data_IF_603618956510
#
_entry.id   IF_603618956510
#
_cell.length_a   1.000
_cell.length_b   1.000
_cell.length_c   1.000
_cell.angle_alpha   90.00
_cell.angle_beta   90.00
_cell.angle_gamma   90.00
#
_symmetry.space_group_name_H-M   'P 1'
#
loop_
_entity.id
_entity.type
_entity.pdbx_description
1 polymer ?
#
# COMPACT_ATOMS: atom_id res chain seq x y z
N UNK A 1 -4.97 20.95 -38.45
CA UNK A 1 -6.09 21.18 -38.33
C UNK A 1 -6.11 20.09 -36.97
N UNK A 2 -5.74 18.53 -36.94
CA UNK A 2 -6.22 17.45 -36.26
C UNK A 2 -5.75 17.53 -34.80
N UNK A 3 -4.58 18.87 -34.54
CA UNK A 3 -4.33 18.94 -33.05
C UNK A 3 -5.20 19.62 -31.94
N UNK A 4 -6.24 20.60 -32.49
CA UNK A 4 -6.93 21.32 -32.23
C UNK A 4 -8.34 21.17 -31.95
N UNK A 5 -8.90 19.50 -32.52
CA UNK A 5 -9.70 19.18 -33.08
C UNK A 5 -10.71 18.83 -32.18
N UNK A 6 -11.36 18.79 -30.84
CA UNK A 6 -11.86 18.32 -29.63
C UNK A 6 -11.97 16.64 -29.97
N UNK A 7 -13.33 16.23 -30.89
CA UNK A 7 -13.61 14.74 -31.57
C UNK A 7 -12.13 14.38 -31.78
N UNK A 8 -11.09 14.61 -32.53
CA UNK A 8 -9.84 13.57 -32.50
C UNK A 8 -8.75 13.50 -31.33
N UNK A 9 -9.01 14.62 -30.05
CA UNK A 9 -8.69 14.39 -29.25
C UNK A 9 -8.84 13.47 -28.15
N UNK A 10 -10.33 13.04 -28.18
CA UNK A 10 -11.00 12.24 -27.47
C UNK A 10 -11.24 10.94 -27.93
N UNK A 11 -11.04 10.73 -29.68
CA UNK A 11 -10.45 9.37 -29.96
C UNK A 11 -9.22 9.10 -30.32
N UNK A 12 -8.19 9.85 -29.81
CA UNK A 12 -6.85 9.50 -29.83
C UNK A 12 -6.62 8.29 -29.05
N UNK A 13 -5.72 7.67 -29.40
CA UNK A 13 -5.33 6.24 -28.45
C UNK A 13 -4.82 7.10 -27.42
N UNK A 14 -4.44 5.99 -26.45
CA UNK A 14 -3.65 6.46 -25.04
C UNK A 14 -1.80 6.56 -25.63
N UNK A 15 -2.06 7.84 -24.61
CA UNK A 15 -0.09 7.47 -24.64
C UNK A 15 0.35 6.21 -24.65
N UNK A 16 2.19 5.64 -25.11
CA UNK A 16 2.66 4.62 -25.09
C UNK A 16 2.52 4.62 -23.18
N UNK A 17 2.24 3.44 -22.53
CA UNK A 17 2.57 3.42 -21.13
C UNK A 17 4.20 3.91 -20.95
N UNK A 18 4.44 4.72 -19.96
CA UNK A 18 5.56 4.71 -18.92
C UNK A 18 6.77 3.65 -19.03
N UNK A 19 7.95 3.76 -18.74
CA UNK A 19 8.82 2.86 -18.50
C UNK A 19 8.53 2.77 -16.73
N UNK A 20 8.10 1.52 -16.07
CA UNK A 20 7.97 1.15 -15.18
C UNK A 20 9.29 1.54 -14.04
N UNK A 21 9.54 2.70 -13.32
CA UNK A 21 10.99 2.53 -12.59
C UNK A 21 10.36 1.85 -11.28
N UNK A 22 10.92 0.72 -10.63
CA UNK A 22 10.72 -0.21 -9.84
C UNK A 22 11.13 0.36 -8.67
N UNK A 23 10.77 0.20 -7.13
CA UNK A 23 11.26 0.44 -6.32
C UNK A 23 12.70 0.38 -5.68
N UNK A 24 13.41 1.00 -5.16
CA UNK A 24 14.35 0.42 -4.66
C UNK A 24 14.36 -0.62 -3.54
N UNK A 25 14.36 -1.98 -3.48
CA UNK A 25 14.69 -3.26 -2.42
C UNK A 25 14.89 -2.14 -0.88
N UNK A 26 14.11 -2.48 0.01
CA UNK A 26 14.02 -2.11 1.46
C UNK A 26 15.52 -2.85 2.03
N UNK A 27 16.36 -1.81 2.70
CA UNK A 27 17.69 -3.19 3.44
C UNK A 27 17.69 -3.84 4.40
N UNK A 28 16.06 -3.46 5.53
CA UNK A 28 16.28 -3.50 6.65
C UNK A 28 14.18 -4.50 6.62
N UNK A 29 14.17 -5.03 7.26
CA UNK A 29 12.69 -5.17 7.66
C UNK A 29 11.98 -4.54 8.52
N UNK A 30 10.46 -4.48 7.83
CA UNK A 30 9.99 -3.52 8.67
C UNK A 30 10.45 -1.72 8.03
N UNK A 31 10.85 -1.38 6.65
CA UNK A 31 11.94 -0.35 6.45
C UNK A 31 10.67 0.06 5.60
N UNK A 32 9.80 -0.74 4.85
CA UNK A 32 8.78 -0.54 4.05
C UNK A 32 7.23 -1.14 3.92
N UNK A 33 6.53 -0.93 4.60
CA UNK A 33 5.26 -1.61 4.13
C UNK A 33 4.19 -1.27 3.38
N UNK A 34 3.69 -2.41 2.54
CA UNK A 34 2.40 -2.30 1.84
C UNK A 34 1.01 -2.20 2.84
N UNK A 35 0.20 -1.49 2.62
CA UNK A 35 -1.49 -1.49 3.33
C UNK A 35 -2.05 -1.39 2.49
N UNK A 36 -3.00 -2.17 2.63
CA UNK A 36 -4.76 -1.98 1.77
C UNK A 36 -5.55 -2.19 2.77
N UNK A 37 -6.85 -2.51 2.28
CA UNK A 37 -8.33 -2.58 2.64
C UNK A 37 -8.93 -3.97 1.81
N UNK A 38 -8.76 -4.96 1.87
CA UNK A 38 -10.11 -6.26 2.00
C UNK A 38 -11.32 -5.84 2.38
N UNK A 39 -12.08 -5.52 1.77
CA UNK A 39 -13.15 -5.42 2.21
C UNK A 39 -14.46 -4.97 0.90
N UNK A 40 -16.07 -5.21 1.26
CA UNK A 40 -16.96 -5.96 2.54
C UNK A 40 -16.07 -7.37 1.83
N UNK A 41 -15.71 -8.17 2.59
CA UNK A 41 -15.48 -9.93 2.66
C UNK A 41 -16.43 -10.27 3.60
N UNK A 42 -17.96 -10.79 3.25
CA UNK A 42 -18.63 -11.55 4.51
C UNK A 42 -18.82 -10.25 5.66
N UNK A 43 -19.29 -9.45 5.10
CA UNK A 43 -19.60 -8.39 5.59
C UNK A 43 -18.77 -7.88 6.70
N UNK A 44 -17.39 -8.10 7.06
CA UNK A 44 -16.18 -7.59 7.31
C UNK A 44 -15.27 -6.90 6.61
N UNK A 45 -14.18 -5.96 6.80
CA UNK A 45 -13.43 -5.03 6.22
C UNK A 45 -12.04 -5.56 7.20
N UNK A 46 -11.00 -6.14 6.28
CA UNK A 46 -9.44 -6.25 6.51
C UNK A 46 -8.62 -5.02 6.24
N UNK A 47 -7.60 -4.37 7.29
CA UNK A 47 -6.12 -4.18 6.63
C UNK A 47 -5.31 -5.15 6.51
N UNK A 48 -4.73 -5.03 5.66
CA UNK A 48 -4.27 -6.08 5.05
C UNK A 48 -2.38 -5.04 5.55
N UNK A 49 -1.56 -5.49 6.24
CA UNK A 49 -0.59 -5.01 6.09
C UNK A 49 0.89 -5.75 5.63
N UNK A 50 1.34 -5.68 4.59
CA UNK A 50 2.62 -6.41 4.20
C UNK A 50 3.94 -5.69 4.45
N UNK A 51 4.92 -6.41 5.36
CA UNK A 51 6.18 -6.28 5.06
C UNK A 51 6.98 -6.73 3.41
N UNK A 52 7.23 -5.38 3.09
CA UNK A 52 8.18 -5.59 1.62
C UNK A 52 9.76 -6.38 1.61
N UNK A 53 9.95 -6.28 2.49
CA UNK A 53 11.14 -6.95 2.63
C UNK A 53 10.97 -8.65 2.80
N UNK A 54 9.96 -8.95 3.97
CA UNK A 54 10.20 -10.28 4.49
C UNK A 54 8.82 -11.21 3.74
N UNK A 55 7.93 -10.10 2.86
CA UNK A 55 6.84 -10.52 2.35
C UNK A 55 5.88 -11.12 3.97
N UNK A 56 6.46 -11.05 5.24
CA UNK A 56 5.45 -11.07 6.42
C UNK A 56 4.25 -10.24 6.03
N UNK A 57 3.08 -11.37 6.40
CA UNK A 57 1.64 -10.38 6.58
C UNK A 57 0.87 -10.48 7.92
N UNK A 58 0.54 -9.52 8.26
CA UNK A 58 -0.40 -8.97 9.10
C UNK A 58 -1.89 -8.43 8.61
N UNK A 59 -2.75 -9.18 9.11
CA UNK A 59 -4.44 -9.13 8.94
C UNK A 59 -4.94 -8.70 10.37
N UNK A 60 -5.80 -7.20 10.07
CA UNK A 60 -6.12 -6.81 11.10
C UNK A 60 -8.06 -6.49 11.14
N UNK A 61 -8.35 -7.49 11.23
CA UNK A 61 -10.10 -6.99 11.19
C UNK A 61 -10.85 -5.54 11.61
N UNK A 62 -11.00 -4.98 10.68
CA UNK A 62 -11.26 -3.73 11.29
C UNK A 62 -12.83 -3.36 11.69
N UNK A 63 -13.16 -2.36 12.30
CA UNK A 63 -14.62 -1.81 11.90
C UNK A 63 -14.98 -0.69 10.89
N UNK A 64 -13.79 0.06 10.66
CA UNK A 64 -14.19 1.00 9.67
C UNK A 64 -13.03 1.55 9.09
N UNK A 65 -12.87 1.82 7.78
CA UNK A 65 -11.67 2.38 7.30
C UNK A 65 -11.35 3.80 7.28
N UNK A 66 -11.64 4.36 8.70
CA UNK A 66 -11.11 5.74 9.23
C UNK A 66 -10.10 5.33 8.96
N UNK A 67 -8.72 6.86 9.07
CA UNK A 67 -7.81 7.34 9.34
C UNK A 67 -7.33 6.70 10.97
N UNK A 68 -8.14 7.40 11.65
CA UNK A 68 -7.85 6.85 13.47
C UNK A 68 -7.87 5.56 13.37
N UNK A 69 -8.49 4.30 12.62
CA UNK A 69 -8.60 3.01 12.76
C UNK A 69 -6.62 2.78 12.23
N UNK A 70 -6.33 3.61 11.10
CA UNK A 70 -5.16 2.58 10.23
C UNK A 70 -4.41 3.58 11.23
N UNK A 71 -4.22 4.54 11.87
CA UNK A 71 -3.40 5.03 13.04
C UNK A 71 -3.22 4.12 13.98
N UNK A 72 -3.99 3.55 14.52
CA UNK A 72 -4.27 3.17 16.04
C UNK A 72 -3.55 1.69 15.51
N UNK A 73 -3.76 1.19 14.54
CA UNK A 73 -3.42 -0.20 14.04
C UNK A 73 -1.82 -0.44 13.58
N UNK A 74 -1.64 0.58 12.81
CA UNK A 74 -0.21 0.64 12.57
C UNK A 74 0.85 1.16 13.73
N UNK A 75 0.36 2.15 15.22
CA UNK A 75 1.17 2.20 16.08
C UNK A 75 1.11 0.89 16.75
N UNK A 76 0.20 0.02 16.77
CA UNK A 76 0.40 -1.02 17.79
C UNK A 76 1.40 -2.03 17.42
N UNK A 77 1.17 -2.11 15.10
CA UNK A 77 1.98 -2.50 14.71
C UNK A 77 3.77 -2.33 15.21
N UNK A 78 4.06 -1.18 15.03
CA UNK A 78 5.68 -0.24 15.20
C UNK A 78 5.73 -1.02 16.62
N UNK A 79 5.23 -0.64 17.46
CA UNK A 79 5.27 -1.33 18.83
C UNK A 79 5.98 -2.47 19.02
N UNK A 80 5.12 -3.69 18.31
CA UNK A 80 5.24 -5.04 18.53
C UNK A 80 6.61 -5.11 17.60
N UNK A 81 6.65 -4.27 16.79
CA UNK A 81 7.88 -5.54 15.38
C UNK A 81 9.02 -4.49 15.51
N UNK A 82 9.02 -2.89 16.08
CA UNK A 82 10.54 -2.13 15.35
C UNK A 82 10.95 -2.60 17.02
N UNK A 83 10.69 -2.77 18.07
CA UNK A 83 11.41 -2.62 18.92
C UNK A 83 12.36 -4.20 19.25
N UNK A 84 11.58 -4.92 18.78
CA UNK A 84 12.83 -6.41 18.52
C UNK A 84 13.83 -6.18 17.25
N UNK A 85 14.20 -5.29 16.86
CA UNK A 85 15.34 -4.92 15.85
C UNK A 85 16.07 -3.85 16.56
N UNK A 86 16.43 -3.83 17.67
CA UNK A 86 16.86 -2.74 18.71
C UNK A 86 17.86 -3.39 19.42
N UNK A 87 17.55 -4.70 20.00
CA UNK A 87 17.69 -5.53 21.04
C UNK A 87 18.84 -6.81 20.66
N UNK A 88 18.83 -6.24 18.97
CA UNK A 88 19.94 -7.68 18.38
C UNK A 88 21.93 -6.92 18.04
N UNK A 89 22.67 -6.05 19.64
CA UNK A 89 23.65 -5.45 19.36
C UNK A 89 24.10 -5.75 20.45
#
# INVERSE_FOLDING_TARGET
MARNCNECINARPNPPKSVLTPWKWPQRQWMRVHCDFLGPYKNKTFLIIVDATTKWLEVCQVNSMTAQTVITKLSELICTFWHSQNNNN
#
